data_IF_037114756307
#
_entry.id   IF_037114756307
#
_cell.length_a   1.000
_cell.length_b   1.000
_cell.length_c   1.000
_cell.angle_alpha   90.00
_cell.angle_beta   90.00
_cell.angle_gamma   90.00
#
_symmetry.space_group_name_H-M   'P 1'
#
loop_
_entity.id
_entity.type
_entity.pdbx_description
1 polymer ?
#
# COMPACT_ATOMS: atom_id res chain seq x y z
N UNK A 1 -55.67 -21.23 3.63
CA UNK A 1 -55.40 -19.72 3.64
C UNK A 1 -53.92 -19.37 3.76
N UNK A 2 -53.65 -18.40 2.65
CA UNK A 2 -52.06 -18.19 2.19
C UNK A 2 -51.70 -16.64 2.92
N UNK A 3 -50.76 -17.55 3.39
CA UNK A 3 -50.35 -16.02 4.08
C UNK A 3 -49.84 -14.92 3.85
N UNK A 4 -49.86 -13.85 3.56
CA UNK A 4 -49.30 -13.02 2.56
C UNK A 4 -47.48 -12.64 2.97
N UNK A 5 -47.11 -12.52 2.00
CA UNK A 5 -45.21 -11.92 2.59
C UNK A 5 -45.70 -10.95 3.05
N UNK A 6 -45.19 -10.27 4.17
CA UNK A 6 -44.74 -8.96 4.72
C UNK A 6 -44.14 -8.17 3.60
N UNK A 7 -44.22 -6.91 3.70
CA UNK A 7 -43.89 -5.59 2.91
C UNK A 7 -42.52 -6.04 3.28
N UNK A 8 -41.40 -5.88 2.88
CA UNK A 8 -40.26 -5.56 2.63
C UNK A 8 -39.91 -4.03 3.06
N UNK A 9 -39.50 -3.93 4.32
CA UNK A 9 -39.04 -2.61 4.63
C UNK A 9 -37.38 -1.72 3.58
N UNK A 10 -38.01 -0.88 3.29
CA UNK A 10 -37.08 -0.21 2.14
C UNK A 10 -35.44 0.12 2.78
N UNK A 11 -34.57 -0.72 2.61
CA UNK A 11 -33.13 -1.01 2.66
C UNK A 11 -32.90 0.91 2.10
N UNK A 12 -32.55 1.17 3.49
CA UNK A 12 -31.79 3.19 3.19
C UNK A 12 -31.09 2.35 1.92
N UNK A 13 -31.30 3.36 0.84
CA UNK A 13 -29.76 3.28 -0.69
C UNK A 13 -28.77 4.09 0.63
N UNK A 14 -27.99 3.60 0.88
CA UNK A 14 -26.42 4.28 1.29
C UNK A 14 -26.33 5.49 0.48
N UNK A 15 -26.64 6.50 2.39
CA UNK A 15 -26.07 8.01 1.85
C UNK A 15 -24.87 7.89 1.32
N UNK A 16 -24.65 9.21 0.43
CA UNK A 16 -23.72 10.03 -0.49
C UNK A 16 -23.07 10.85 1.08
N UNK A 17 -22.64 9.97 2.04
CA UNK A 17 -22.38 10.65 3.17
C UNK A 17 -20.73 10.55 3.07
N UNK A 18 -20.50 11.22 2.40
CA UNK A 18 -18.92 11.96 2.18
C UNK A 18 -18.33 11.75 3.59
N UNK A 19 -17.32 10.65 3.69
CA UNK A 19 -16.64 10.23 4.62
C UNK A 19 -16.34 11.61 5.58
N UNK A 20 -16.86 11.01 6.85
CA UNK A 20 -17.04 12.17 7.64
C UNK A 20 -15.42 12.80 7.79
N UNK A 21 -15.61 14.66 7.81
CA UNK A 21 -14.29 15.28 7.50
C UNK A 21 -13.58 15.08 8.70
N UNK A 22 -12.66 14.15 8.56
CA UNK A 22 -11.06 14.15 9.54
C UNK A 22 -10.61 15.22 9.47
N UNK A 23 -10.48 15.63 10.54
CA UNK A 23 -8.74 16.64 10.72
C UNK A 23 -7.99 16.61 10.45
N UNK A 24 -7.00 17.00 9.77
CA UNK A 24 -5.76 16.84 9.83
C UNK A 24 -4.55 16.67 10.78
N UNK A 25 -4.98 17.17 11.63
CA UNK A 25 -4.49 17.00 13.23
C UNK A 25 -4.59 16.23 14.08
N UNK A 26 -5.84 15.18 13.84
CA UNK A 26 -6.03 14.18 14.54
C UNK A 26 -5.18 13.38 14.03
N UNK A 27 -5.13 12.65 12.79
CA UNK A 27 -4.43 11.69 12.23
C UNK A 27 -3.35 12.40 12.16
N UNK A 28 -2.67 13.60 12.73
CA UNK A 28 -1.23 13.97 12.96
C UNK A 28 -0.74 13.61 14.26
N UNK A 29 -1.82 13.61 15.31
CA UNK A 29 -1.65 13.06 16.50
C UNK A 29 -1.85 11.65 16.95
N UNK A 30 -2.62 10.56 16.10
CA UNK A 30 -2.96 9.36 16.12
C UNK A 30 -1.17 8.94 15.22
N UNK A 31 -0.78 9.51 14.53
CA UNK A 31 0.56 8.75 14.22
C UNK A 31 1.65 9.12 15.05
N UNK A 32 1.58 10.42 15.79
CA UNK A 32 2.69 11.16 16.59
C UNK A 32 2.30 9.49 17.95
N UNK A 33 1.42 9.36 18.36
CA UNK A 33 1.09 8.48 19.37
C UNK A 33 1.58 6.70 19.08
N UNK A 34 0.89 6.67 18.29
CA UNK A 34 1.18 4.66 18.02
C UNK A 34 2.54 4.36 16.86
N UNK A 35 3.44 5.32 16.27
CA UNK A 35 4.20 4.83 15.39
C UNK A 35 5.78 5.57 15.65
N UNK A 36 6.43 4.90 15.85
CA UNK A 36 7.88 4.74 16.05
C UNK A 36 8.70 6.13 15.70
N UNK A 37 8.30 6.75 14.36
CA UNK A 37 8.85 7.74 13.82
C UNK A 37 7.86 8.73 13.46
N UNK A 38 6.80 8.77 14.23
CA UNK A 38 5.28 9.46 14.56
C UNK A 38 5.97 10.83 14.71
N UNK A 39 6.74 11.18 15.36
CA UNK A 39 7.26 12.60 15.96
C UNK A 39 7.79 13.56 14.78
N UNK A 40 8.72 12.80 13.86
CA UNK A 40 9.62 13.30 12.80
C UNK A 40 8.52 13.35 11.63
N UNK A 41 7.76 11.82 11.40
CA UNK A 41 6.94 12.21 10.07
C UNK A 41 5.84 13.17 10.70
N UNK A 42 5.29 13.11 11.35
CA UNK A 42 4.08 14.14 11.54
C UNK A 42 4.32 15.49 11.44
N UNK A 43 5.63 16.07 11.26
CA UNK A 43 6.05 17.44 11.30
C UNK A 43 6.21 17.99 9.77
N UNK A 44 6.14 16.99 8.91
CA UNK A 44 6.32 17.27 7.65
C UNK A 44 5.06 16.93 6.07
N UNK A 45 5.34 17.00 5.02
CA UNK A 45 4.07 16.61 4.04
C UNK A 45 4.88 15.94 3.33
N UNK A 46 6.37 15.72 3.28
CA UNK A 46 7.41 15.27 1.84
C UNK A 46 7.54 13.62 2.85
N UNK A 47 6.77 12.68 2.75
CA UNK A 47 7.48 11.93 3.38
C UNK A 47 6.23 10.02 3.26
N UNK A 48 6.65 8.80 2.85
CA UNK A 48 5.71 8.13 2.45
C UNK A 48 4.22 8.03 3.15
N UNK A 49 3.60 8.83 4.21
CA UNK A 49 2.60 8.75 4.50
C UNK A 49 2.30 10.29 4.42
N UNK A 50 2.48 11.09 4.94
CA UNK A 50 1.95 12.51 4.88
C UNK A 50 2.20 13.05 3.35
N UNK A 51 2.37 12.40 2.47
CA UNK A 51 2.29 12.93 1.47
C UNK A 51 0.64 12.78 0.49
N UNK A 52 -0.33 12.09 1.35
CA UNK A 52 -1.35 11.52 1.72
C UNK A 52 -2.29 12.77 2.09
N UNK A 53 -1.70 14.18 3.00
CA UNK A 53 -2.48 14.84 3.42
C UNK A 53 -2.91 16.29 2.16
N UNK A 54 -2.20 15.70 1.15
CA UNK A 54 -3.15 16.71 -0.01
C UNK A 54 -4.92 16.42 -0.17
N UNK A 55 -5.32 15.38 0.74
CA UNK A 55 -6.54 15.14 0.98
C UNK A 55 -6.73 14.72 2.46
N UNK A 56 -8.28 14.80 3.16
CA UNK A 56 -8.02 14.96 4.78
C UNK A 56 -8.28 13.11 5.05
N UNK A 57 -9.55 13.08 4.03
CA UNK A 57 -10.21 11.93 4.02
C UNK A 57 -8.95 10.33 3.46
N UNK A 58 -8.37 10.77 2.91
CA UNK A 58 -7.80 10.29 2.26
C UNK A 58 -6.33 9.56 2.95
N UNK A 59 -5.47 10.92 3.73
CA UNK A 59 -4.67 10.73 4.47
C UNK A 59 -4.97 10.08 5.96
N UNK A 60 -6.33 9.81 6.34
CA UNK A 60 -7.14 9.48 7.65
C UNK A 60 -7.27 7.63 7.59
N UNK A 61 -7.85 7.51 6.01
CA UNK A 61 -8.11 6.76 5.89
C UNK A 61 -6.49 5.66 5.49
N UNK A 62 -5.83 6.08 4.55
CA UNK A 62 -4.34 5.88 4.72
C UNK A 62 -3.87 5.31 6.26
N UNK A 63 -3.81 6.11 7.23
CA UNK A 63 -2.75 5.97 8.03
C UNK A 63 -3.47 5.16 9.28
N UNK A 64 -4.98 5.03 8.75
CA UNK A 64 -5.73 3.43 9.17
C UNK A 64 -5.40 2.02 8.76
N UNK A 65 -5.04 2.20 7.30
CA UNK A 65 -4.63 0.99 6.70
C UNK A 65 -2.91 0.57 7.58
N UNK A 66 -2.38 1.79 7.51
CA UNK A 66 -1.27 1.67 8.31
C UNK A 66 -0.67 1.19 10.03
N UNK A 67 -1.77 2.13 10.88
CA UNK A 67 -2.06 1.62 11.54
C UNK A 67 -2.25 -0.28 11.78
N UNK A 68 -3.64 -0.73 11.62
CA UNK A 68 -4.21 -1.75 11.57
C UNK A 68 -3.41 -2.68 10.97
N UNK A 69 -2.38 -2.72 9.43
CA UNK A 69 -2.05 -3.51 8.95
C UNK A 69 -0.87 -3.34 9.85
N UNK A 70 -0.04 -2.67 9.80
CA UNK A 70 1.36 -2.39 10.00
C UNK A 70 1.95 -2.42 11.68
N UNK A 71 0.57 -1.95 12.59
CA UNK A 71 1.36 -1.79 13.94
C UNK A 71 0.52 -2.18 15.19
N UNK A 72 -0.95 -2.71 14.89
CA UNK A 72 -1.65 -3.21 15.68
C UNK A 72 -1.19 -4.73 15.81
N UNK A 73 -1.25 -5.75 16.63
CA UNK A 73 -0.57 -6.81 16.74
C UNK A 73 -2.11 -7.91 15.94
N UNK A 74 -1.43 -9.20 15.59
CA UNK A 74 -2.00 -9.69 14.63
C UNK A 74 -1.26 -11.36 14.88
N UNK A 75 -1.95 -12.20 14.17
CA UNK A 75 -0.64 -13.41 13.85
C UNK A 75 0.63 -13.61 13.83
N UNK A 76 0.95 -12.51 12.49
CA UNK A 76 2.41 -12.15 12.25
C UNK A 76 2.78 -11.44 13.04
N UNK A 77 4.14 -11.49 13.62
CA UNK A 77 5.40 -10.82 14.35
C UNK A 77 5.45 -9.95 13.78
N UNK A 78 5.60 -8.37 13.99
CA UNK A 78 5.99 -7.32 13.43
C UNK A 78 6.88 -7.49 12.56
N UNK A 79 8.00 -8.17 13.17
CA UNK A 79 9.19 -8.53 12.09
C UNK A 79 8.74 -8.93 10.66
N UNK A 80 8.12 -10.31 10.96
CA UNK A 80 7.65 -10.30 9.90
C UNK A 80 6.72 -9.68 8.89
N UNK A 81 5.89 -8.98 9.00
CA UNK A 81 4.81 -7.93 8.34
C UNK A 81 6.26 -6.74 7.46
N UNK A 82 7.24 -6.42 8.29
CA UNK A 82 8.11 -5.48 8.13
C UNK A 82 9.40 -6.02 6.74
N UNK A 83 9.31 -7.53 6.79
CA UNK A 83 10.29 -8.26 5.65
C UNK A 83 9.43 -8.93 4.91
N UNK A 84 8.24 -8.70 4.83
CA UNK A 84 7.38 -8.72 3.72
C UNK A 84 7.12 -7.52 2.86
N UNK A 85 6.75 -6.70 3.60
CA UNK A 85 7.16 -4.92 3.13
C UNK A 85 7.93 -4.70 2.56
N UNK A 86 9.29 -5.46 2.97
CA UNK A 86 10.76 -4.67 2.19
C UNK A 86 10.87 -6.07 0.87
N UNK A 87 10.41 -6.96 0.70
CA UNK A 87 10.03 -8.18 -0.29
C UNK A 87 9.39 -7.04 -1.68
N UNK A 88 8.51 -6.67 -0.89
CA UNK A 88 7.54 -6.44 -1.97
C UNK A 88 8.38 -4.83 -2.51
N UNK A 89 8.67 -4.32 -1.39
CA UNK A 89 9.20 -2.81 -1.88
C UNK A 89 10.66 -2.97 -2.77
N UNK A 90 11.37 -4.31 -2.54
CA UNK A 90 12.51 -5.04 -3.55
C UNK A 90 11.86 -5.36 -5.06
N UNK A 91 10.76 -5.23 -4.95
CA UNK A 91 10.09 -6.38 -6.24
C UNK A 91 9.47 -4.95 -7.24
N UNK A 92 9.13 -4.25 -6.52
CA UNK A 92 8.68 -2.84 -7.27
C UNK A 92 9.58 -1.63 -6.95
N UNK A 93 11.03 -1.88 -6.58
CA UNK A 93 12.36 -1.41 -7.13
C UNK A 93 12.34 0.21 -5.81
N UNK A 94 11.50 0.15 -4.72
CA UNK A 94 11.18 1.28 -4.29
C UNK A 94 12.08 1.39 -3.51
N UNK A 95 13.24 2.59 -3.50
CA UNK A 95 14.70 2.27 -2.52
C UNK A 95 13.70 2.92 -1.10
N UNK A 96 13.22 4.09 -0.96
CA UNK A 96 12.63 4.76 -0.09
C UNK A 96 11.97 3.57 1.28
N UNK A 97 11.03 2.85 0.18
CA UNK A 97 10.55 1.63 1.52
C UNK A 97 11.28 0.64 1.32
N UNK A 98 11.90 0.19 0.65
CA UNK A 98 13.37 -0.80 1.19
C UNK A 98 14.24 -0.39 2.15
N UNK A 99 15.00 0.35 1.61
CA UNK A 99 15.64 1.28 3.38
C UNK A 99 14.58 1.61 4.29
N UNK A 100 13.62 1.67 4.69
CA UNK A 100 13.05 2.21 5.96
C UNK A 100 12.48 0.47 6.40
N UNK A 101 11.70 0.04 5.97
CA UNK A 101 11.38 -1.42 5.96
C UNK A 101 12.53 -2.35 6.10
N UNK A 102 13.69 -2.06 5.58
CA UNK A 102 14.84 -2.67 6.44
C UNK A 102 15.32 -2.24 7.37
N UNK A 103 15.19 -1.46 7.41
CA UNK A 103 15.74 -0.28 9.04
C UNK A 103 14.48 -0.96 10.32
N UNK A 104 13.24 -0.96 10.07
CA UNK A 104 11.97 -1.32 10.78
C UNK A 104 12.24 -2.83 11.25
N UNK A 105 12.53 -3.45 10.15
CA UNK A 105 12.32 -5.22 10.24
C UNK A 105 13.78 -5.30 11.20
N UNK A 106 14.58 -5.25 10.95
CA UNK A 106 15.77 -5.13 11.88
C UNK A 106 15.96 -4.76 13.09
N UNK A 107 15.10 -3.82 13.49
CA UNK A 107 14.62 -3.78 14.77
C UNK A 107 13.20 -3.90 15.61
N UNK A 108 12.59 -4.43 14.63
CA UNK A 108 11.16 -5.69 14.95
C UNK A 108 12.23 -7.22 15.44
N UNK A 109 13.13 -7.34 14.68
CA UNK A 109 14.33 -8.42 14.60
C UNK A 109 14.50 -8.46 16.25
N UNK A 110 15.36 -7.71 16.66
CA UNK A 110 16.18 -6.97 17.79
C UNK A 110 14.87 -7.13 18.86
N UNK A 111 13.96 -6.84 18.86
CA UNK A 111 13.07 -6.45 19.85
C UNK A 111 12.17 -8.57 20.34
N UNK A 112 12.09 -9.16 18.88
CA UNK A 112 11.61 -10.44 18.98
C UNK A 112 13.18 -11.26 19.92
N UNK A 113 13.90 -11.25 19.63
CA UNK A 113 15.54 -11.62 20.21
C UNK A 113 15.20 -11.19 21.68
N UNK A 114 14.96 -10.23 21.74
CA UNK A 114 14.97 -9.84 23.11
C UNK A 114 14.35 -10.03 24.06
N UNK A 115 12.97 -10.31 23.59
CA UNK A 115 11.77 -11.19 24.03
C UNK A 115 11.92 -12.77 24.91
N UNK A 116 12.84 -13.61 23.53
CA UNK A 116 12.86 -14.75 23.41
C UNK A 116 14.05 -15.04 24.98
N UNK A 117 15.05 -14.10 24.35
CA UNK A 117 15.73 -14.14 25.97
C UNK A 117 15.31 -14.19 27.21
N UNK A 118 14.52 -13.29 27.34
CA UNK A 118 13.64 -13.02 29.02
C UNK A 118 13.05 -14.01 29.19
N UNK A 119 12.32 -14.53 28.22
CA UNK A 119 11.57 -16.04 28.76
C UNK A 119 12.41 -17.28 28.58
N UNK A 120 12.84 -17.18 29.44
CA UNK A 120 13.78 -18.82 29.35
C UNK A 120 13.32 -19.82 29.50
N UNK A 121 12.33 -19.81 29.51
CA UNK A 121 11.37 -21.15 29.05
C UNK A 121 10.90 -21.47 27.70
N UNK A 122 11.12 -20.74 26.65
CA UNK A 122 10.91 -20.39 25.52
C UNK A 122 11.36 -21.88 24.72
N UNK A 123 10.92 -22.99 24.59
CA UNK A 123 11.57 -24.28 24.35
C UNK A 123 12.12 -24.42 22.60
N UNK A 124 12.72 -24.52 22.19
CA UNK A 124 13.66 -24.40 20.84
C UNK A 124 12.69 -24.73 19.89
N UNK A 125 11.65 -25.49 20.29
CA UNK A 125 10.67 -25.95 19.25
C UNK A 125 9.66 -24.42 18.79
N UNK A 126 9.09 -23.60 19.62
CA UNK A 126 8.26 -22.47 19.63
C UNK A 126 9.32 -21.37 18.76
N UNK A 127 10.67 -21.12 19.07
CA UNK A 127 11.82 -20.64 18.05
C UNK A 127 11.49 -21.05 16.71
N UNK A 128 11.45 -22.47 16.67
CA UNK A 128 11.45 -23.33 15.63
C UNK A 128 10.36 -22.58 14.74
N UNK A 129 9.20 -22.87 15.29
CA UNK A 129 7.65 -22.79 14.84
C UNK A 129 7.68 -21.30 14.25
N UNK A 130 8.02 -20.32 14.92
CA UNK A 130 8.13 -18.65 14.96
C UNK A 130 9.00 -18.36 13.24
N UNK A 131 10.09 -19.09 13.22
CA UNK A 131 10.61 -19.21 11.78
C UNK A 131 10.42 -19.87 10.89
N UNK A 132 9.40 -20.78 11.01
CA UNK A 132 8.95 -21.77 9.82
C UNK A 132 7.52 -20.83 9.42
N UNK A 133 6.85 -20.46 10.40
CA UNK A 133 5.78 -19.26 10.17
C UNK A 133 6.21 -17.96 9.26
N UNK A 134 7.69 -17.74 9.66
CA UNK A 134 8.42 -16.41 9.14
C UNK A 134 8.18 -17.02 7.24
N UNK A 135 9.19 -17.94 7.49
CA UNK A 135 9.22 -18.63 5.97
C UNK A 135 8.25 -19.10 4.96
N UNK A 136 7.33 -19.39 5.89
CA UNK A 136 6.21 -19.60 5.11
C UNK A 136 5.44 -17.90 4.27
N UNK A 137 5.24 -17.79 5.47
CA UNK A 137 4.76 -16.28 5.26
C UNK A 137 4.86 -15.45 3.72
N UNK A 138 6.71 -15.22 4.02
CA UNK A 138 7.52 -14.98 2.58
C UNK A 138 7.37 -15.50 1.59
N UNK A 139 7.36 -16.81 1.51
CA UNK A 139 7.04 -17.40 0.41
C UNK A 139 5.93 -17.26 -0.28
N UNK A 140 5.07 -17.45 0.80
CA UNK A 140 3.49 -16.53 0.19
C UNK A 140 3.19 -15.42 -0.25
N UNK A 141 3.89 -14.53 0.25
CA UNK A 141 4.16 -13.33 -0.13
C UNK A 141 5.06 -13.51 -1.96
N UNK A 142 5.67 -13.50 -2.04
CA UNK A 142 6.94 -14.25 -2.85
C UNK A 142 5.39 -14.61 -3.99
N UNK A 143 4.56 -15.53 -3.69
CA UNK A 143 3.68 -16.48 -4.72
C UNK A 143 2.43 -15.01 -5.17
N UNK A 144 2.10 -14.55 -4.53
CA UNK A 144 0.82 -13.16 -4.44
C UNK A 144 1.94 -12.28 -5.39
N UNK A 145 2.96 -11.86 -5.70
CA UNK A 145 3.67 -11.20 -6.79
C UNK A 145 3.86 -11.79 -8.15
N UNK A 146 3.91 -12.95 -8.23
CA UNK A 146 3.32 -13.60 -9.41
C UNK A 146 2.92 -12.95 -10.54
N UNK A 147 2.75 -12.87 -11.65
CA UNK A 147 1.75 -12.67 -12.32
C UNK A 147 0.76 -13.79 -12.75
N UNK A 148 -0.25 -13.36 -12.92
CA UNK A 148 -1.67 -14.47 -12.53
C UNK A 148 -1.72 -15.96 -13.07
N UNK A 149 -0.83 -15.89 -14.58
CA UNK A 149 -0.53 -16.46 -15.40
C UNK A 149 0.60 -17.60 -14.98
N UNK A 150 1.78 -17.09 -14.50
CA UNK A 150 2.91 -18.12 -13.56
C UNK A 150 2.73 -18.61 -11.97
N UNK A 151 1.14 -18.48 -11.35
CA UNK A 151 0.57 -19.13 -10.65
C UNK A 151 0.03 -20.30 -10.60
N UNK A 152 -0.12 -21.10 -11.52
CA UNK A 152 -0.72 -21.99 -11.81
C UNK A 152 0.22 -23.22 -11.78
N UNK A 153 1.02 -22.38 -12.37
CA UNK A 153 2.53 -23.29 -13.34
C UNK A 153 3.44 -23.32 -11.74
N UNK A 154 3.51 -22.50 -11.27
CA UNK A 154 4.02 -22.34 -9.92
C UNK A 154 3.93 -23.35 -8.51
N UNK A 155 2.74 -23.68 -8.44
CA UNK A 155 1.99 -24.73 -7.72
C UNK A 155 2.11 -25.79 -8.17
N UNK A 156 2.26 -26.50 -9.31
CA UNK A 156 2.78 -27.71 -9.75
C UNK A 156 4.07 -28.14 -9.53
N UNK A 157 5.17 -27.01 -9.78
CA UNK A 157 6.65 -27.02 -9.39
C UNK A 157 7.07 -27.15 -8.57
N UNK A 158 6.30 -26.82 -7.23
CA UNK A 158 6.66 -26.77 -5.71
C UNK A 158 6.65 -27.98 -5.23
N UNK A 159 8.39 -28.53 -4.76
CA UNK A 159 7.97 -29.69 -4.34
C UNK A 159 7.27 -30.15 -3.52
N UNK A 160 6.76 -31.41 -3.18
CA UNK A 160 5.56 -32.02 -2.56
C UNK A 160 6.17 -31.26 -0.58
N UNK A 161 6.14 -29.93 0.11
CA UNK A 161 5.89 -29.36 0.90
C UNK A 161 5.51 -30.04 2.20
N UNK A 162 5.81 -30.81 3.16
CA UNK A 162 5.14 -31.53 4.17
C UNK A 162 4.56 -30.42 4.70
N UNK A 163 2.87 -31.14 4.46
CA UNK A 163 1.60 -30.08 4.11
C UNK A 163 1.42 -30.11 5.29
N UNK A 164 1.85 -29.65 6.42
CA UNK A 164 1.81 -29.26 7.49
C UNK A 164 1.43 -27.50 7.12
N UNK A 165 0.41 -27.30 6.80
CA UNK A 165 0.41 -25.89 6.31
C UNK A 165 0.42 -24.90 7.52
N UNK A 166 1.50 -24.69 8.05
CA UNK A 166 1.57 -23.51 9.51
C UNK A 166 0.92 -22.01 9.66
N UNK A 167 1.04 -21.43 8.12
CA UNK A 167 0.48 -20.20 7.74
C UNK A 167 -1.18 -20.63 7.82
N UNK A 168 -2.31 -20.26 9.29
CA UNK A 168 -3.53 -19.49 9.04
C UNK A 168 -4.14 -19.21 8.14
N UNK A 169 -5.68 -19.30 7.87
CA UNK A 169 -5.72 -18.46 7.20
C UNK A 169 -5.77 -16.76 7.29
N UNK A 170 -6.50 -16.55 8.47
CA UNK A 170 -5.88 -15.28 9.04
C UNK A 170 -4.67 -14.76 8.45
N UNK A 171 -3.31 -15.41 9.33
CA UNK A 171 -2.19 -15.49 8.46
C UNK A 171 -1.86 -14.96 7.33
N UNK A 172 -2.39 -15.92 6.37
CA UNK A 172 -2.44 -15.67 5.31
C UNK A 172 -2.97 -14.04 4.55
N UNK A 173 -4.28 -14.04 5.27
CA UNK A 173 -4.79 -12.77 4.87
C UNK A 173 -3.93 -11.15 5.16
N UNK A 174 -3.10 -11.84 6.07
CA UNK A 174 -1.66 -10.19 6.90
C UNK A 174 -1.44 -10.27 5.98
N UNK A 175 -1.03 -11.07 5.43
CA UNK A 175 0.34 -11.18 4.85
C UNK A 175 -0.16 -10.28 3.30
N UNK A 176 -1.28 -10.74 2.81
CA UNK A 176 -1.91 -9.80 1.77
C UNK A 176 -2.17 -8.87 1.97
N UNK A 177 -2.38 -8.63 3.22
CA UNK A 177 -3.07 -7.19 3.44
C UNK A 177 -1.62 -5.85 3.18
N UNK A 178 -0.50 -6.60 3.99
CA UNK A 178 0.86 -6.18 3.67
C UNK A 178 1.48 -5.75 2.13
N UNK A 179 0.70 -7.08 1.31
CA UNK A 179 1.26 -7.08 0.05
C UNK A 179 0.57 -5.78 -0.66
N UNK A 180 -0.81 -5.82 -0.43
CA UNK A 180 -1.63 -4.97 -0.86
C UNK A 180 -1.33 -3.51 -0.91
N UNK A 181 -1.19 -3.23 0.58
CA UNK A 181 -0.26 -1.90 1.36
C UNK A 181 0.71 -1.50 0.51
N UNK A 182 2.01 -2.18 0.42
CA UNK A 182 3.12 -2.01 -0.33
C UNK A 182 3.06 -2.19 -1.46
N UNK A 183 2.39 -2.93 -2.39
CA UNK A 183 1.81 -1.92 -3.38
C UNK A 183 1.48 -0.67 -4.06
N UNK A 184 0.47 -0.75 -3.17
CA UNK A 184 0.02 0.95 -3.50
C UNK A 184 1.29 2.27 -3.14
N UNK A 185 1.83 1.78 -1.80
CA UNK A 185 2.55 2.82 -1.25
C UNK A 185 3.51 2.81 -1.71
N UNK A 186 4.52 1.90 -2.31
CA UNK A 186 5.74 1.55 -3.73
C UNK A 186 5.15 2.29 -4.71
N UNK A 187 4.15 2.16 -5.36
CA UNK A 187 3.81 2.99 -6.65
C UNK A 187 3.32 4.37 -6.31
N UNK A 188 2.87 5.11 -4.85
CA UNK A 188 2.97 6.36 -4.48
C UNK A 188 4.22 6.91 -4.27
N UNK A 189 5.11 6.40 -3.93
CA UNK A 189 5.95 6.68 -2.86
C UNK A 189 7.36 7.27 -4.10
N UNK A 190 7.22 6.00 -5.38
CA UNK A 190 8.33 6.32 -5.91
C UNK A 190 7.56 7.17 -7.30
N UNK A 191 6.39 7.25 -7.43
CA UNK A 191 5.56 8.80 -8.62
C UNK A 191 6.11 10.21 -7.84
N UNK A 192 6.19 10.31 -6.66
CA UNK A 192 5.42 11.79 -6.10
C UNK A 192 6.87 12.04 -5.03
N UNK A 193 7.64 11.50 -4.89
CA UNK A 193 8.81 11.77 -3.57
C UNK A 193 10.28 11.15 -4.15
N UNK A 194 9.72 10.38 -5.13
CA UNK A 194 11.18 10.15 -6.49
C UNK A 194 12.34 8.81 -5.49
N UNK A 195 13.12 9.27 -5.71
CA UNK A 195 14.25 7.91 -4.99
C UNK A 195 14.82 8.13 -3.67
N UNK A 196 15.08 9.55 -3.77
CA UNK A 196 16.18 9.57 -2.09
C UNK A 196 15.34 9.98 -0.70
N UNK A 197 15.43 8.98 0.05
CA UNK A 197 14.64 8.82 1.56
C UNK A 197 15.19 10.29 2.24
N UNK A 198 16.71 10.43 2.25
CA UNK A 198 17.07 11.41 2.94
C UNK A 198 17.01 13.04 2.53
N UNK A 199 16.50 13.02 1.47
CA UNK A 199 15.60 14.42 0.52
C UNK A 199 14.55 14.29 0.92
N UNK A 200 13.63 13.23 0.96
CA UNK A 200 12.61 13.11 1.19
C UNK A 200 12.36 13.13 2.94
N UNK A 201 12.67 12.83 3.92
CA UNK A 201 12.68 12.91 4.89
C UNK A 201 13.41 13.90 5.97
N UNK A 202 14.04 13.83 5.37
CA UNK A 202 15.27 14.76 6.00
C UNK A 202 16.02 16.61 5.33
N UNK A 203 15.30 16.53 4.19
CA UNK A 203 15.72 17.81 3.17
C UNK A 203 17.14 17.79 2.69
N UNK A 204 17.50 16.53 2.68
CA UNK A 204 19.04 16.62 2.63
C UNK A 204 19.53 17.09 0.88
N UNK A 205 20.08 17.65 0.33
CA UNK A 205 20.50 17.86 -0.89
C UNK A 205 20.73 16.62 -1.51
N UNK A 206 20.44 16.61 -3.02
CA UNK A 206 20.54 15.10 -3.59
C UNK A 206 22.23 14.70 -3.60
N UNK A 207 22.89 15.36 -3.99
CA UNK A 207 24.34 14.97 -4.12
C UNK A 207 24.80 14.46 -2.58
N UNK A 208 24.65 15.15 -1.52
CA UNK A 208 24.88 14.27 -0.09
C UNK A 208 23.49 13.25 -0.07
N UNK A 209 22.91 13.17 -0.15
CA UNK A 209 21.47 12.00 -0.34
C UNK A 209 21.66 10.68 -1.01
N UNK A 210 22.47 10.58 -2.20
CA UNK A 210 23.42 10.04 -2.97
C UNK A 210 24.06 9.08 -2.53
N UNK A 211 25.11 9.72 -1.76
CA UNK A 211 25.85 9.31 -0.62
C UNK A 211 25.60 8.87 0.67
N UNK A 212 24.16 9.41 1.10
CA UNK A 212 24.20 8.92 2.49
C UNK A 212 23.38 7.45 2.10
N UNK A 213 22.69 7.35 0.81
CA UNK A 213 21.94 6.23 0.74
C UNK A 213 22.95 5.07 0.10
N UNK A 214 24.34 5.33 -0.25
CA UNK A 214 25.37 4.38 -0.60
C UNK A 214 25.08 2.89 0.41
N UNK A 215 25.15 1.70 -0.03
CA UNK A 215 24.95 0.64 0.77
C UNK A 215 25.71 0.85 2.17
N UNK A 216 27.42 0.80 2.06
CA UNK A 216 27.90 1.11 3.35
C UNK A 216 27.20 2.20 4.69
N UNK A 217 26.83 3.22 3.91
CA UNK A 217 25.93 4.11 4.75
C UNK A 217 24.65 3.56 5.31
N UNK A 218 24.41 3.02 4.22
CA UNK A 218 22.71 2.57 4.74
C UNK A 218 22.90 1.73 5.79
N UNK A 219 23.86 0.38 5.89
CA UNK A 219 23.80 -0.11 6.97
C UNK A 219 24.68 0.35 8.30
N UNK A 220 25.56 1.54 8.38
CA UNK A 220 25.71 2.15 9.44
C UNK A 220 24.43 2.57 9.80
N UNK A 221 23.69 3.49 8.94
CA UNK A 221 22.28 4.26 9.36
C UNK A 221 21.73 3.32 10.08
N UNK A 222 21.05 2.12 9.54
CA UNK A 222 20.31 1.01 10.23
C UNK A 222 20.78 0.55 11.41
N UNK A 223 22.35 0.16 11.42
CA UNK A 223 22.87 -0.46 12.90
C UNK A 223 22.47 0.82 14.16
N UNK A 224 22.48 1.87 13.09
CA UNK A 224 22.75 3.23 14.29
C UNK A 224 21.18 3.76 14.76
N UNK A 225 20.13 3.20 14.06
CA UNK A 225 18.93 3.67 14.36
C UNK A 225 17.95 2.36 14.82
N UNK A 226 18.21 1.56 14.95
CA UNK A 226 17.54 0.16 15.20
C UNK A 226 17.03 0.16 16.45
N UNK A 227 18.29 0.37 17.56
CA UNK A 227 17.89 -0.08 18.70
C UNK A 227 17.10 1.27 19.51
N UNK A 228 17.12 2.28 18.64
CA UNK A 228 15.82 3.63 19.37
C UNK A 228 14.88 3.03 18.72
N UNK A 229 14.70 2.52 18.21
CA UNK A 229 13.03 2.20 17.31
C UNK A 229 12.89 0.95 17.88
N UNK A 230 13.41 -0.05 18.33
CA UNK A 230 13.14 -1.41 19.32
C UNK A 230 12.48 -1.15 20.12
N UNK A 231 12.89 -0.04 21.01
CA UNK A 231 11.90 0.40 22.44
C UNK A 231 10.90 0.73 21.97
N UNK A 232 10.09 1.65 20.90
CA UNK A 232 8.80 1.85 20.75
C UNK A 232 8.06 0.09 19.97
N UNK A 233 8.85 -0.48 19.23
CA UNK A 233 8.38 -1.46 19.10
C UNK A 233 7.86 -2.96 19.78
N UNK A 234 8.76 -3.03 21.13
CA UNK A 234 8.20 -3.63 22.17
C UNK A 234 6.42 -3.38 22.71
N UNK A 235 5.96 -2.33 22.36
CA UNK A 235 4.24 -1.74 22.80
C UNK A 235 3.82 -2.36 21.83
N UNK A 236 2.91 -3.92 22.91
CA UNK A 236 1.70 -4.39 21.70
C UNK A 236 0.57 -3.33 21.83
N UNK A 237 -0.02 -3.68 20.64
CA UNK A 237 -1.18 -2.57 20.12
C UNK A 237 -2.27 -3.16 19.85
N UNK A 238 -3.42 -3.84 20.53
CA UNK A 238 -4.81 -3.90 20.07
C UNK A 238 -5.22 -3.59 18.53
N UNK A 239 -5.83 -4.15 18.06
CA UNK A 239 -7.14 -3.67 16.92
C UNK A 239 -7.58 -2.12 16.98
N UNK A 240 -7.86 -1.69 15.84
CA UNK A 240 -8.83 -0.45 16.28
C UNK A 240 -8.10 0.06 16.57
N UNK A 241 -6.45 0.82 16.33
CA UNK A 241 -6.04 1.77 16.49
C UNK A 241 -6.44 3.08 16.27
N UNK A 242 -7.28 3.13 15.30
CA UNK A 242 -7.35 4.28 14.09
C UNK A 242 -9.16 4.26 14.38
N UNK A 243 -9.59 3.50 15.23
CA UNK A 243 -11.31 3.83 14.97
C UNK A 243 -11.51 5.24 15.97
N UNK A 244 -10.85 6.04 17.05
CA UNK A 244 -11.03 7.09 17.24
C UNK A 244 -11.32 8.31 16.54
N UNK A 245 -10.60 7.87 14.84
CA UNK A 245 -10.38 8.92 13.92
C UNK A 245 -11.85 9.20 12.71
N UNK A 246 -12.50 8.22 13.17
CA UNK A 246 -13.74 7.80 12.60
C UNK A 246 -14.65 8.51 13.71
N UNK A 247 -16.02 8.60 13.39
CA UNK A 247 -17.48 8.46 13.96
C UNK A 247 -17.90 6.79 14.49
N UNK A 248 -17.62 7.18 15.71
CA UNK A 248 -18.12 5.52 16.18
C UNK A 248 -19.26 4.87 15.43
N UNK A 249 -19.18 3.42 15.17
CA UNK A 249 -19.90 2.67 14.83
C UNK A 249 -19.91 2.48 12.88
N UNK A 250 -19.06 3.84 11.97
CA UNK A 250 -18.63 3.83 10.69
C UNK A 250 -18.04 2.12 10.57
N UNK A 251 -18.68 1.56 9.74
CA UNK A 251 -18.20 0.48 9.51
C UNK A 251 -18.22 0.80 7.61
N UNK A 252 -17.60 0.59 6.92
CA UNK A 252 -17.43 0.50 5.60
C UNK A 252 -17.43 -0.89 5.10
N UNK A 253 -17.42 -2.01 5.62
CA UNK A 253 -17.45 -3.77 4.84
C UNK A 253 -17.87 -3.17 3.77
N UNK A 254 -19.52 -3.46 4.15
CA UNK A 254 -20.22 -3.46 2.62
C UNK A 254 -19.76 -2.95 1.58
N UNK A 255 -18.78 -1.69 1.70
CA UNK A 255 -18.30 -1.42 0.61
C UNK A 255 -17.61 -2.23 -0.32
N UNK A 256 -16.58 -3.24 0.67
CA UNK A 256 -15.09 -4.24 -0.08
C UNK A 256 -15.98 -4.77 -1.29
N UNK A 257 -15.25 -4.53 -2.14
CA UNK A 257 -15.42 -5.70 -3.24
C UNK A 257 -15.14 -6.90 -2.80
N UNK A 258 -16.09 -8.46 -3.58
CA UNK A 258 -15.67 -9.03 -3.52
C UNK A 258 -14.48 -10.48 -3.25
N UNK A 259 -13.41 -9.09 -4.14
CA UNK A 259 -12.34 -9.88 -3.99
C UNK A 259 -11.10 -9.81 -3.10
N UNK A 260 -11.51 -8.82 -2.23
CA UNK A 260 -11.22 -7.89 -0.98
C UNK A 260 -12.07 -8.76 0.42
N UNK A 261 -13.38 -9.57 0.19
CA UNK A 261 -13.81 -9.58 1.43
C UNK A 261 -13.22 -10.69 2.42
N UNK A 262 -11.62 -11.19 1.44
CA UNK A 262 -11.25 -12.33 2.40
C UNK A 262 -10.28 -11.53 3.26
N UNK A 263 -9.87 -10.19 3.63
CA UNK A 263 -9.25 -9.55 4.33
C UNK A 263 -10.10 -9.08 6.05
N UNK A 264 -11.21 -10.14 5.73
CA UNK A 264 -12.51 -10.28 7.09
C UNK A 264 -11.59 -10.90 8.06
N UNK A 265 -10.92 -12.24 7.16
CA UNK A 265 -10.00 -13.17 8.03
C UNK A 265 -9.00 -12.64 8.35
N UNK A 266 -8.20 -11.06 8.20
CA UNK A 266 -7.15 -10.86 8.98
C UNK A 266 -7.87 -9.84 9.56
N UNK A 267 -8.87 -9.93 10.40
CA UNK A 267 -9.68 -8.93 11.37
C UNK A 267 -10.60 -7.86 10.93
N UNK A 268 -11.65 -7.45 11.47
CA UNK A 268 -12.43 -6.58 11.40
C UNK A 268 -11.89 -5.21 11.42
N UNK A 269 -11.04 -4.37 11.98
CA UNK A 269 -10.75 -3.37 11.99
C UNK A 269 -9.55 -3.04 10.92
N UNK A 270 -8.87 -4.43 10.16
CA UNK A 270 -8.15 -4.34 9.29
C UNK A 270 -8.56 -3.99 7.62
N UNK A 271 -9.38 -4.95 7.52
CA UNK A 271 -10.60 -4.87 6.68
C UNK A 271 -11.58 -3.95 6.25
N UNK A 272 -11.81 -3.12 7.70
CA UNK A 272 -13.00 -1.44 7.40
C UNK A 272 -12.03 -0.56 7.10
N UNK A 273 -10.36 -0.89 7.57
CA UNK A 273 -9.16 0.76 7.47
C UNK A 273 -9.29 0.27 6.02
N UNK A 274 -9.63 -1.02 5.40
CA UNK A 274 -8.91 -0.88 3.99
C UNK A 274 -10.78 -0.17 2.71
N UNK A 275 -11.28 -0.80 3.63
CA UNK A 275 -12.76 -0.52 2.72
C UNK A 275 -12.51 1.22 2.49
N UNK A 276 -12.28 1.93 3.76
CA UNK A 276 -12.65 3.45 4.14
C UNK A 276 -11.81 3.93 3.18
N UNK A 277 -10.64 3.07 2.46
CA UNK A 277 -9.87 3.49 1.21
C UNK A 277 -10.28 3.25 0.24
N UNK A 278 -11.15 2.36 -0.02
CA UNK A 278 -11.91 1.46 -1.64
C UNK A 278 -13.38 2.47 -1.39
N UNK A 279 -14.33 3.28 -0.19
CA UNK A 279 -15.21 4.18 -0.45
C UNK A 279 -14.58 5.49 -1.00
N UNK A 280 -13.42 5.85 -0.28
CA UNK A 280 -12.68 7.30 -0.58
C UNK A 280 -12.47 6.74 -2.30
N UNK A 281 -11.52 6.10 -2.64
CA UNK A 281 -11.43 6.02 -4.44
C UNK A 281 -12.41 5.44 -5.26
N UNK A 282 -13.76 5.08 -4.67
CA UNK A 282 -15.23 5.21 -5.35
C UNK A 282 -15.97 6.67 -5.49
N UNK A 283 -15.96 6.93 -4.22
CA UNK A 283 -16.52 8.50 -4.28
C UNK A 283 -15.71 9.61 -4.61
N UNK A 284 -14.53 9.36 -4.59
CA UNK A 284 -13.52 10.17 -5.81
C UNK A 284 -13.65 10.28 -6.90
N UNK A 285 -13.75 8.92 -7.55
CA UNK A 285 -13.76 8.88 -8.98
C UNK A 285 -14.86 8.90 -9.53
N UNK A 286 -16.50 9.05 -9.14
CA UNK A 286 -17.74 9.43 -8.87
C UNK A 286 -17.70 10.97 -9.18
N UNK A 287 -17.16 11.11 -8.11
CA UNK A 287 -17.71 12.72 -7.63
C UNK A 287 -16.85 13.78 -8.41
N UNK A 288 -15.50 13.77 -8.72
CA UNK A 288 -14.33 14.83 -9.01
C UNK A 288 -13.90 14.32 -9.90
N UNK A 289 -13.24 13.29 -10.33
CA UNK A 289 -12.30 12.81 -11.54
C UNK A 289 -13.38 12.41 -13.19
N UNK A 290 -14.35 11.89 -12.65
CA UNK A 290 -15.14 11.64 -14.09
C UNK A 290 -15.80 13.12 -14.51
N UNK A 291 -16.08 13.75 -13.70
CA UNK A 291 -16.63 14.93 -13.78
C UNK A 291 -15.56 16.03 -14.71
N UNK A 292 -14.42 16.31 -14.12
CA UNK A 292 -13.24 17.79 -14.25
C UNK A 292 -12.30 17.34 -14.84
N UNK A 293 -11.45 15.88 -14.63
CA UNK A 293 -9.99 15.56 -14.52
C UNK A 293 -9.39 14.23 -15.59
N UNK A 294 -10.28 13.98 -15.68
CA UNK A 294 -9.92 13.02 -17.12
C UNK A 294 -11.26 12.46 -17.94
N UNK A 295 -11.21 12.59 -18.67
CA UNK A 295 -11.73 12.39 -19.58
C UNK A 295 -12.23 10.67 -20.30
N UNK A 296 -13.28 10.43 -20.32
CA UNK A 296 -14.16 9.43 -20.94
C UNK A 296 -13.10 8.49 -21.49
N UNK A 297 -12.42 9.24 -22.38
CA UNK A 297 -11.44 8.41 -23.74
C UNK A 297 -9.95 8.37 -23.19
N UNK A 298 -9.35 9.10 -22.27
CA UNK A 298 -8.29 9.02 -21.69
C UNK A 298 -8.52 7.82 -20.62
N UNK A 299 -9.45 7.35 -19.83
CA UNK A 299 -9.82 5.92 -19.62
C UNK A 299 -9.99 4.69 -20.07
N UNK A 300 -10.81 5.11 -20.82
CA UNK A 300 -10.56 3.80 -21.84
C UNK A 300 -9.96 3.57 -22.43
N UNK A 301 -8.86 4.34 -23.08
CA UNK A 301 -7.65 4.15 -23.65
C UNK A 301 -6.16 3.63 -22.12
N UNK A 302 -6.29 4.26 -21.08
CA UNK A 302 -5.48 3.17 -20.45
C UNK A 302 -5.64 2.09 -19.51
N UNK A 303 -7.66 1.63 -19.74
CA UNK A 303 -8.14 0.64 -19.42
C UNK A 303 -7.68 -0.25 -20.37
N UNK A 304 -7.54 -0.54 -21.70
CA UNK A 304 -7.45 -1.29 -23.31
C UNK A 304 -6.20 -2.29 -22.73
N UNK A 305 -6.61 -3.60 -22.88
CA UNK A 305 -5.46 -4.33 -22.64
C UNK A 305 -4.17 -4.75 -23.65
N UNK A 306 -4.42 -3.78 -24.87
CA UNK A 306 -3.10 -3.78 -25.86
C UNK A 306 -2.85 -2.57 -25.39
N UNK A 307 -3.07 -1.56 -24.28
CA UNK A 307 -1.83 -0.99 -23.96
C UNK A 307 -0.73 -1.18 -22.60
N UNK A 308 -0.39 -2.53 -22.84
CA UNK A 308 0.36 -3.05 -21.80
C UNK A 308 2.12 -3.24 -22.28
N UNK A 309 3.15 -2.55 -21.86
CA UNK A 309 4.50 -2.83 -22.42
C UNK A 309 4.77 -4.47 -22.15
N UNK A 310 6.00 -4.63 -22.88
CA UNK A 310 6.44 -5.78 -23.11
C UNK A 310 7.16 -6.37 -21.68
N UNK A 311 7.06 -7.26 -21.07
CA UNK A 311 7.52 -7.47 -19.21
C UNK A 311 8.69 -7.37 -19.69
N UNK A 312 9.55 -7.90 -21.04
CA UNK A 312 11.19 -7.35 -21.12
C UNK A 312 11.38 -6.23 -20.91
N UNK A 313 10.79 -5.07 -21.25
CA UNK A 313 11.29 -3.45 -20.88
C UNK A 313 11.58 -3.13 -19.41
N UNK A 314 12.63 -2.71 -19.83
CA UNK A 314 13.67 -1.75 -18.45
C UNK A 314 11.93 -0.18 -18.56
N UNK A 315 12.58 -0.06 -16.69
CA UNK A 315 12.26 1.39 -17.18
C UNK A 315 11.95 2.43 -17.86
N UNK A 316 12.82 2.30 -18.34
CA UNK A 316 13.71 3.57 -19.40
C UNK A 316 12.58 3.27 -20.70
N UNK A 317 13.22 2.01 -21.09
CA UNK A 317 11.95 1.56 -22.17
C UNK A 317 10.63 1.77 -22.29
N UNK A 318 9.92 1.53 -20.48
CA UNK A 318 8.42 2.00 -20.80
C UNK A 318 8.29 3.21 -20.89
N UNK A 319 9.19 4.13 -20.23
CA UNK A 319 8.99 5.55 -20.51
C UNK A 319 9.25 6.23 -21.39
N UNK A 320 9.92 5.61 -22.88
CA UNK A 320 10.27 5.68 -23.94
C UNK A 320 8.97 5.35 -24.95
N UNK A 321 8.44 3.91 -24.79
CA UNK A 321 7.37 3.39 -24.75
C UNK A 321 6.21 4.65 -24.78
N UNK A 322 5.87 5.05 -23.36
CA UNK A 322 5.09 5.68 -23.30
C UNK A 322 4.68 7.03 -23.80
N UNK A 323 5.52 7.39 -23.39
CA UNK A 323 5.81 8.96 -24.70
C UNK A 323 6.00 8.80 -26.28
N UNK A 324 6.69 7.31 -26.77
CA UNK A 324 7.00 7.66 -27.79
C UNK A 324 5.94 6.73 -28.97
N UNK A 325 6.25 5.69 -28.83
CA UNK A 325 5.09 4.72 -29.28
C UNK A 325 3.85 4.75 -29.19
N UNK A 326 3.04 4.87 -27.49
CA UNK A 326 1.95 5.50 -27.61
C UNK A 326 1.62 7.26 -28.04
N UNK A 327 2.22 7.90 -29.05
CA UNK A 327 2.02 9.04 -29.24
C UNK A 327 1.06 8.90 -30.13
N UNK A 328 0.57 8.07 -30.96
CA UNK A 328 -0.41 8.21 -31.80
C UNK A 328 -1.66 8.32 -31.53
N UNK A 329 -1.73 7.08 -30.51
CA UNK A 329 -3.00 7.39 -29.58
C UNK A 329 -2.91 8.79 -28.30
N UNK A 330 -2.04 9.08 -27.98
CA UNK A 330 -2.08 10.26 -27.09
C UNK A 330 -2.61 11.48 -28.57
N UNK A 331 -2.28 11.75 -29.16
CA UNK A 331 -2.27 12.71 -30.46
C UNK A 331 -3.80 12.62 -30.77
N UNK A 332 -4.28 11.62 -30.61
CA UNK A 332 -5.44 11.37 -30.49
C UNK A 332 -6.77 12.01 -30.01
N UNK A 333 -5.78 12.31 -28.24
CA UNK A 333 -6.02 13.22 -27.53
C UNK A 333 -6.70 14.87 -27.68
N UNK A 334 -7.40 15.70 -27.94
CA UNK A 334 -7.29 16.82 -28.72
C UNK A 334 -7.17 18.10 -27.32
N UNK A 335 -7.21 17.38 -25.77
CA UNK A 335 -6.84 18.55 -24.95
C UNK A 335 -5.42 17.61 -24.40
N UNK A 336 -4.84 19.03 -24.22
CA UNK A 336 -3.83 18.67 -23.71
C UNK A 336 -3.40 18.51 -22.28
N UNK A 337 -4.62 18.82 -21.34
CA UNK A 337 -4.45 18.50 -20.18
C UNK A 337 -4.70 16.53 -20.09
N UNK A 338 -5.81 16.16 -20.69
CA UNK A 338 -6.18 14.93 -21.13
C UNK A 338 -4.59 14.09 -21.63
N UNK A 339 -3.70 14.32 -22.59
CA UNK A 339 -2.71 14.21 -23.28
C UNK A 339 -1.57 14.00 -21.87
N UNK A 340 -1.72 14.91 -21.22
CA UNK A 340 -0.41 14.65 -19.73
C UNK A 340 -0.99 13.72 -18.32
N UNK A 341 -2.07 13.78 -18.07
CA UNK A 341 -3.00 13.24 -17.54
C UNK A 341 -2.54 11.74 -18.05
N UNK A 342 -2.79 11.20 -19.49
CA UNK A 342 -2.97 9.65 -19.96
C UNK A 342 -1.30 9.27 -19.83
N UNK A 343 -0.19 10.49 -20.00
CA UNK A 343 1.02 9.89 -19.91
C UNK A 343 1.32 9.68 -18.82
N UNK A 344 0.87 10.27 -17.51
CA UNK A 344 1.09 10.30 -15.90
C UNK A 344 0.86 9.02 -15.09
N UNK A 345 -0.58 8.99 -15.78
CA UNK A 345 -1.38 7.62 -15.40
C UNK A 345 -0.78 6.48 -16.07
N UNK A 346 -0.40 6.29 -17.18
CA UNK A 346 0.14 5.44 -17.77
C UNK A 346 1.72 5.01 -16.91
N UNK A 347 2.85 5.99 -17.45
CA UNK A 347 3.90 5.46 -16.27
C UNK A 347 3.62 5.32 -15.08
N UNK A 348 2.64 5.64 -14.62
CA UNK A 348 2.09 5.34 -13.18
C UNK A 348 1.86 3.79 -12.67
N UNK A 349 1.22 3.49 -13.97
CA UNK A 349 0.62 1.46 -14.52
C UNK A 349 2.00 0.92 -14.27
N UNK A 350 3.01 1.57 -15.08
CA UNK A 350 3.56 0.58 -15.19
C UNK A 350 5.54 0.91 -15.40
N UNK A 351 5.72 2.19 -14.89
CA UNK A 351 7.02 2.43 -14.15
C UNK A 351 6.92 3.89 -13.37
N UNK A 352 6.48 3.43 -12.14
CA UNK A 352 5.87 4.50 -10.86
C UNK A 352 7.25 5.64 -10.54
N UNK A 353 8.48 4.83 -11.31
CA UNK A 353 9.78 5.70 -11.06
C UNK A 353 9.60 6.74 -11.79
N UNK A 354 9.57 6.43 -12.99
CA UNK A 354 9.51 7.77 -14.31
C UNK A 354 8.80 9.05 -13.91
N UNK A 355 7.93 8.04 -13.38
CA UNK A 355 6.30 10.05 -13.01
C UNK A 355 7.05 10.78 -12.67
N UNK A 356 7.56 10.68 -11.44
CA UNK A 356 8.88 12.06 -10.70
C UNK A 356 9.64 13.11 -11.47
N UNK A 357 10.12 12.63 -13.14
CA UNK A 357 11.15 12.72 -13.67
C UNK A 357 10.26 13.48 -14.81
N UNK A 358 9.49 12.56 -15.37
CA UNK A 358 8.55 13.18 -16.31
C UNK A 358 8.50 14.91 -16.81
N UNK A 359 8.19 15.09 -17.53
CA UNK A 359 7.86 16.71 -17.90
C UNK A 359 6.29 16.39 -18.35
N UNK A 360 5.42 15.33 -18.43
CA UNK A 360 4.39 15.74 -18.20
C UNK A 360 3.75 15.65 -16.48
N UNK A 361 4.70 14.74 -16.13
CA UNK A 361 4.10 15.33 -14.42
C UNK A 361 4.15 16.94 -14.16
N UNK A 362 5.47 17.52 -14.19
CA UNK A 362 5.65 18.75 -14.13
C UNK A 362 4.49 19.85 -14.72
N UNK A 363 4.18 19.47 -16.25
CA UNK A 363 3.27 20.01 -16.96
C UNK A 363 1.70 20.15 -15.97
N UNK A 364 1.20 18.79 -16.27
CA UNK A 364 0.12 18.31 -14.99
C UNK A 364 -0.02 19.05 -13.37
N UNK A 365 0.95 19.00 -13.05
CA UNK A 365 1.42 20.24 -11.96
C UNK A 365 0.90 21.80 -12.30
N UNK A 366 1.82 22.13 -13.42
CA UNK A 366 1.04 23.57 -13.79
C UNK A 366 -0.45 23.84 -14.18
N UNK A 367 -1.07 22.71 -14.69
CA UNK A 367 -2.42 22.95 -15.26
C UNK A 367 -3.07 22.68 -13.95
N UNK A 368 -3.26 21.41 -13.43
CA UNK A 368 -4.18 21.50 -11.89
C UNK A 368 -3.46 21.73 -10.40
N UNK A 369 -2.32 22.51 -10.49
CA UNK A 369 -1.69 22.16 -9.24
C UNK A 369 -1.59 21.07 -8.75
N UNK A 370 -0.25 21.35 -7.67
CA UNK A 370 0.21 20.02 -6.78
C UNK A 370 -0.88 19.23 -6.19
N UNK A 371 -1.44 19.81 -5.62
CA UNK A 371 -2.11 19.01 -4.98
C UNK A 371 -3.98 18.02 -6.20
N UNK A 372 -3.98 18.65 -6.93
CA UNK A 372 -4.73 17.80 -7.43
C UNK A 372 -4.45 16.67 -7.98
N UNK A 373 -3.15 17.32 -8.73
CA UNK A 373 -2.19 16.20 -9.64
C UNK A 373 -1.76 14.76 -8.73
N UNK A 374 -1.22 15.48 -7.46
CA UNK A 374 -1.12 13.86 -5.90
C UNK A 374 -2.56 13.43 -5.66
N UNK A 375 -3.53 14.38 -5.84
CA UNK A 375 -4.66 13.34 -5.69
C UNK A 375 -4.92 12.41 -6.35
N UNK A 376 -4.76 12.69 -7.30
CA UNK A 376 -4.77 11.78 -9.04
C UNK A 376 -4.02 10.62 -9.20
N UNK A 377 -2.67 10.77 -8.42
CA UNK A 377 -1.69 9.67 -9.02
C UNK A 377 -2.42 8.81 -7.45
N UNK A 378 -2.63 9.23 -6.77
CA UNK A 378 -3.35 8.32 -5.12
C UNK A 378 -4.41 7.51 -5.47
N UNK A 379 -5.24 8.28 -6.28
CA UNK A 379 -6.85 7.36 -6.76
C UNK A 379 -6.71 6.47 -7.75
N UNK A 380 -5.32 7.04 -9.01
CA UNK A 380 -5.08 5.64 -10.04
C UNK A 380 -4.63 4.85 -9.26
N UNK A 381 -3.17 5.04 -8.56
CA UNK A 381 -2.68 4.31 -7.45
C UNK A 381 -3.71 3.18 -6.90
N UNK A 382 -4.69 3.43 -6.33
CA UNK A 382 -5.45 2.70 -5.15
C UNK A 382 -6.59 2.11 -6.01
N UNK A 383 -7.24 2.34 -7.25
CA UNK A 383 -7.69 1.85 -8.44
C UNK A 383 -6.83 0.45 -8.89
N UNK A 384 -5.80 0.78 -9.25
CA UNK A 384 -4.83 -0.57 -9.67
C UNK A 384 -4.92 -1.42 -8.71
N UNK A 385 -4.42 -0.89 -7.45
CA UNK A 385 -3.94 -1.94 -6.20
C UNK A 385 -5.06 -2.86 -6.30
N UNK A 386 -6.76 -2.24 -5.86
CA UNK A 386 -7.58 -3.80 -5.43
C UNK A 386 -7.73 -3.66 -6.56
N UNK A 387 -7.68 -3.42 -7.76
CA UNK A 387 -8.09 -4.40 -9.18
C UNK A 387 -7.25 -5.60 -9.37
N UNK A 388 -5.93 -5.19 -8.23
CA UNK A 388 -5.12 -6.27 -8.75
C UNK A 388 -4.91 -7.12 -7.56
N UNK A 389 -5.06 -6.69 -6.43
CA UNK A 389 -5.41 -7.91 -5.41
C UNK A 389 -5.44 -9.10 -5.15
N UNK A 390 -4.57 -9.75 -4.47
CA UNK A 390 -4.44 -11.24 -4.55
C UNK A 390 -4.33 -11.80 -3.28
N UNK A 391 -5.41 -13.03 -3.46
CA UNK A 391 -4.98 -13.77 -2.06
C UNK A 391 -6.22 -13.01 -1.12
N UNK A 392 -7.09 -12.27 -1.35
CA UNK A 392 -8.27 -11.50 -0.80
C UNK A 392 -9.35 -12.15 -0.95
N UNK A 393 -9.57 -13.07 -1.70
CA UNK A 393 -10.91 -13.42 -2.42
C UNK A 393 -11.37 -14.03 -1.56
N UNK A 394 -13.03 -14.71 -1.85
CA UNK A 394 -13.47 -15.39 -1.10
C UNK A 394 -13.15 -16.92 -0.53
N UNK A 395 -13.16 -17.23 0.44
CA UNK A 395 -12.58 -19.07 1.08
C UNK A 395 -12.65 -19.63 -0.25
N UNK A 396 -11.44 -20.02 -1.00
CA UNK A 396 -11.95 -20.95 -1.75
C UNK A 396 -11.31 -20.57 -2.90
N UNK A 397 -11.14 -19.69 -3.20
CA UNK A 397 -9.59 -18.90 -3.99
C UNK A 397 -8.60 -19.30 -3.78
N UNK A 398 -7.76 -19.78 -2.69
CA UNK A 398 -6.85 -19.73 -2.33
C UNK A 398 -5.68 -20.87 -2.61
N UNK A 399 -6.14 -21.73 -3.39
CA UNK A 399 -4.64 -22.59 -4.40
C UNK A 399 -4.74 -22.04 -5.63
#
# INVERSE_FOLDING_TARGET
MSTAPSPSTPVASPSTTRMISVKPSHTRKSMKKYFPMGAIMSKGTNNPITVHSVNNELFAGLWSCVAEIMIADGELTRYTRESVAALVSARNRCPICILAHGAFGSAAKMTLQAGSAEDSTGTNEAVMLQEQRHNQAMAYAEMLLLPEKCRNSAVDDLPPHDTSNVLSDTAKAEVAAVVLLFNYMNRVVSAVLGEEMTTAMFSVPRSAAKKLEGGKMRNLMTRMMSPLMARSMRVKYPQGLSSELFPAGSSFLDTLPERLAGLVLAGEDRANAVARLVAWADLYGKEEILKNVISKEVLELLEDPNNVPSPEMTSIQIAEWATGTMREKVQSLSDETDRSVFNVLLLLTHSPQSVFYCTCWRRLIKIKGKQEATTLVMWWSLRLTFQNAQGLGPSGCWD
#
